data_IF_080134316801
#
_entry.id   IF_080134316801
#
_cell.length_a   1.000
_cell.length_b   1.000
_cell.length_c   1.000
_cell.angle_alpha   90.00
_cell.angle_beta   90.00
_cell.angle_gamma   90.00
#
_symmetry.space_group_name_H-M   'P 1'
#
loop_
_entity.id
_entity.type
_entity.pdbx_description
1 polymer ?
#
# COMPACT_ATOMS: atom_id res chain seq x y z
N UNK A 1 -28.34 37.94 -36.88
CA UNK A 1 -27.87 36.33 -37.10
C UNK A 1 -26.45 36.36 -37.82
N UNK A 2 -25.39 36.38 -37.40
CA UNK A 2 -24.09 35.94 -37.48
C UNK A 2 -22.95 36.36 -37.01
N UNK A 3 -22.46 35.33 -35.45
CA UNK A 3 -21.50 34.88 -35.80
C UNK A 3 -20.43 35.51 -35.51
N UNK A 4 -20.26 35.76 -33.66
CA UNK A 4 -18.95 36.52 -33.30
C UNK A 4 -18.22 35.15 -32.70
N UNK A 5 -17.53 34.55 -33.70
CA UNK A 5 -16.80 32.89 -33.03
C UNK A 5 -15.37 34.10 -32.41
N UNK A 6 -15.17 34.71 -31.44
CA UNK A 6 -13.55 34.72 -30.68
C UNK A 6 -12.81 33.81 -31.11
N UNK A 7 -11.84 34.23 -32.12
CA UNK A 7 -10.81 33.38 -32.43
C UNK A 7 -9.61 32.99 -31.10
N UNK A 8 -9.29 32.11 -31.20
CA UNK A 8 -8.82 31.32 -30.86
C UNK A 8 -7.21 31.43 -31.00
N UNK A 9 -6.48 32.08 -30.68
CA UNK A 9 -5.09 32.50 -31.12
C UNK A 9 -4.19 31.63 -30.90
N UNK A 10 -4.30 30.69 -31.84
CA UNK A 10 -2.75 29.84 -31.49
C UNK A 10 -1.87 30.31 -31.61
N UNK A 11 -1.42 30.82 -30.71
CA UNK A 11 0.46 30.93 -30.58
C UNK A 11 1.09 29.96 -30.82
N UNK A 12 1.70 29.57 -32.10
CA UNK A 12 2.79 29.46 -32.61
C UNK A 12 3.84 29.94 -32.95
N UNK A 13 4.26 30.78 -32.62
CA UNK A 13 5.21 32.05 -32.75
C UNK A 13 6.42 31.52 -31.59
N UNK A 14 7.27 30.47 -32.22
CA UNK A 14 8.81 29.99 -31.46
C UNK A 14 9.27 29.54 -32.61
N UNK A 15 9.17 29.55 -34.02
CA UNK A 15 10.10 29.49 -34.62
C UNK A 15 12.02 29.53 -33.97
N UNK A 16 12.55 28.67 -33.58
CA UNK A 16 13.57 28.65 -33.41
C UNK A 16 14.26 28.27 -34.65
N UNK A 17 15.14 29.22 -34.80
CA UNK A 17 16.64 29.10 -35.38
C UNK A 17 16.88 27.62 -36.19
N UNK A 18 16.60 27.46 -37.42
CA UNK A 18 16.98 25.87 -37.86
C UNK A 18 18.52 25.78 -38.32
N UNK A 19 19.52 25.10 -37.17
CA UNK A 19 20.91 24.82 -37.67
C UNK A 19 20.83 24.81 -39.00
N UNK A 20 21.98 25.79 -39.65
CA UNK A 20 22.16 25.62 -40.98
C UNK A 20 23.27 24.43 -41.25
N UNK A 21 23.73 24.00 -40.11
CA UNK A 21 24.79 22.63 -40.17
C UNK A 21 24.67 21.74 -39.10
N UNK A 22 25.45 20.60 -39.22
CA UNK A 22 25.33 19.67 -38.02
C UNK A 22 26.29 19.76 -37.00
N UNK A 23 25.72 19.28 -35.24
CA UNK A 23 26.89 19.72 -34.52
C UNK A 23 28.00 19.35 -34.29
N UNK A 24 28.82 19.91 -33.66
CA UNK A 24 30.22 19.10 -34.28
C UNK A 24 30.21 18.24 -32.66
N UNK A 25 30.04 17.51 -32.63
CA UNK A 25 30.44 16.53 -31.21
C UNK A 25 31.98 16.54 -30.83
N UNK A 26 32.71 16.63 -31.18
CA UNK A 26 34.16 17.16 -30.78
C UNK A 26 34.70 18.19 -30.43
N UNK A 27 34.01 19.02 -30.71
CA UNK A 27 34.28 20.84 -30.24
C UNK A 27 33.77 20.95 -29.20
N UNK A 28 34.66 22.18 -28.04
CA UNK A 28 34.50 22.43 -26.99
C UNK A 28 32.71 23.08 -26.92
N UNK A 29 32.11 22.89 -25.88
CA UNK A 29 30.59 23.29 -26.23
C UNK A 29 30.86 24.47 -26.05
N UNK A 30 30.16 25.11 -26.80
CA UNK A 30 29.10 26.80 -26.65
C UNK A 30 28.66 26.68 -25.23
N UNK A 31 29.47 27.59 -24.32
CA UNK A 31 28.66 27.81 -23.32
C UNK A 31 27.58 28.50 -23.05
N UNK A 32 27.39 29.65 -24.34
CA UNK A 32 25.99 30.34 -24.35
C UNK A 32 25.01 29.27 -25.15
N UNK A 33 25.38 28.23 -25.83
CA UNK A 33 24.19 27.76 -26.89
C UNK A 33 23.06 27.72 -26.24
N UNK A 34 22.02 27.79 -25.99
CA UNK A 34 20.26 26.74 -25.90
C UNK A 34 20.68 25.81 -25.95
N UNK A 35 20.45 24.97 -24.60
CA UNK A 35 20.11 23.31 -24.67
C UNK A 35 18.69 23.62 -24.73
N UNK A 36 18.15 23.04 -26.48
CA UNK A 36 16.48 22.83 -26.01
C UNK A 36 16.38 21.60 -24.72
N UNK A 37 15.67 22.52 -23.86
CA UNK A 37 15.41 21.46 -22.76
C UNK A 37 15.56 21.10 -21.01
N UNK A 38 16.56 21.97 -20.89
CA UNK A 38 16.79 22.23 -19.66
C UNK A 38 16.72 23.06 -19.26
N UNK A 39 15.55 23.88 -18.31
CA UNK A 39 15.73 24.92 -17.40
C UNK A 39 17.07 25.03 -16.81
N UNK A 40 18.13 26.17 -16.69
CA UNK A 40 18.90 25.85 -15.79
C UNK A 40 18.00 26.16 -13.82
N UNK A 41 18.72 25.64 -13.23
CA UNK A 41 18.38 25.75 -11.85
C UNK A 41 18.47 27.19 -11.85
N UNK A 42 16.60 27.60 -10.94
CA UNK A 42 16.75 29.23 -10.68
C UNK A 42 17.94 29.56 -9.41
N UNK A 43 18.61 30.54 -10.15
CA UNK A 43 19.95 31.26 -9.55
C UNK A 43 19.18 32.11 -8.13
N UNK A 44 19.56 31.15 -7.19
CA UNK A 44 18.78 31.58 -5.89
C UNK A 44 18.19 30.30 -4.73
N UNK A 45 18.14 29.13 -5.42
CA UNK A 45 17.67 28.14 -5.08
C UNK A 45 18.97 27.29 -4.65
N UNK A 46 19.27 27.34 -3.75
CA UNK A 46 20.22 26.54 -2.92
C UNK A 46 19.30 25.48 -2.88
N UNK A 47 19.64 23.86 -2.90
CA UNK A 47 18.90 22.72 -2.69
C UNK A 47 17.57 22.82 -1.45
N UNK A 48 16.11 23.34 -1.52
CA UNK A 48 15.45 23.42 -0.47
C UNK A 48 15.01 21.53 -0.40
N UNK A 49 15.97 21.22 0.27
CA UNK A 49 15.92 19.58 0.77
C UNK A 49 17.23 19.32 -0.26
N UNK A 50 18.57 19.24 -0.26
CA UNK A 50 19.47 17.70 -0.78
C UNK A 50 18.82 16.56 -0.11
N UNK A 51 19.16 15.60 -1.50
CA UNK A 51 18.65 14.31 -1.65
C UNK A 51 18.78 13.58 -0.60
N UNK A 52 19.33 13.58 0.62
CA UNK A 52 19.53 13.30 1.85
C UNK A 52 18.67 13.56 2.74
N UNK A 53 17.60 14.61 2.57
CA UNK A 53 16.00 14.60 3.06
C UNK A 53 14.92 14.19 2.77
N UNK A 54 15.24 13.27 1.28
CA UNK A 54 13.88 12.94 0.77
C UNK A 54 13.88 11.70 1.56
N UNK A 55 12.30 11.51 1.73
CA UNK A 55 11.72 10.07 2.43
C UNK A 55 12.98 8.78 1.94
N UNK A 56 13.21 8.41 1.10
CA UNK A 56 14.15 7.10 0.32
C UNK A 56 15.04 7.22 1.73
N UNK A 57 15.82 8.37 1.86
CA UNK A 57 17.21 8.54 2.85
C UNK A 57 16.77 8.76 3.95
N UNK A 58 15.75 9.76 4.67
CA UNK A 58 15.69 10.54 6.16
C UNK A 58 14.29 10.14 6.58
N UNK A 59 15.14 9.28 7.82
CA UNK A 59 13.31 8.53 8.74
C UNK A 59 12.50 9.73 9.24
N UNK A 60 12.86 10.40 9.50
CA UNK A 60 11.99 11.72 10.06
C UNK A 60 10.75 12.20 9.04
N UNK A 61 11.75 11.95 7.61
CA UNK A 61 10.60 12.66 6.21
C UNK A 61 9.80 11.30 6.47
N UNK A 62 10.34 9.87 6.60
CA UNK A 62 10.04 8.93 5.86
C UNK A 62 8.56 8.21 7.02
N UNK A 63 8.72 8.26 7.91
CA UNK A 63 8.10 7.78 9.28
C UNK A 63 6.42 7.92 9.67
N UNK A 64 6.26 8.72 8.38
CA UNK A 64 5.02 9.35 8.80
C UNK A 64 4.29 8.65 7.41
N UNK A 65 4.80 8.32 6.25
CA UNK A 65 4.41 7.49 5.27
C UNK A 65 4.59 5.99 4.90
N UNK A 66 5.44 5.38 5.84
CA UNK A 66 5.05 4.16 5.69
C UNK A 66 4.27 3.52 6.21
N UNK A 67 3.41 2.31 5.89
CA UNK A 67 2.69 1.40 5.76
C UNK A 67 2.89 0.20 5.72
N UNK A 68 2.27 -0.55 6.61
CA UNK A 68 2.32 -2.25 6.47
C UNK A 68 0.91 -2.57 5.16
N UNK A 69 1.43 -3.73 4.68
CA UNK A 69 0.71 -4.27 3.52
C UNK A 69 0.71 -5.86 3.44
N UNK A 70 -0.34 -6.24 3.16
CA UNK A 70 -0.09 -7.50 2.78
C UNK A 70 0.03 -8.15 1.30
N UNK A 71 1.08 -9.39 0.89
CA UNK A 71 0.90 -9.69 -0.01
C UNK A 71 0.59 -11.07 -0.09
N UNK A 72 0.66 -11.89 -1.58
CA UNK A 72 0.03 -12.57 -2.15
C UNK A 72 0.98 -14.07 -0.95
N UNK A 73 0.24 -14.84 -0.58
CA UNK A 73 0.69 -16.27 0.46
C UNK A 73 1.87 -16.76 -0.44
N UNK A 74 2.66 -17.10 0.20
CA UNK A 74 3.82 -17.44 0.01
C UNK A 74 4.93 -16.94 -0.61
N UNK A 75 4.84 -15.53 -0.66
CA UNK A 75 5.74 -13.97 -1.12
C UNK A 75 6.72 -14.54 -0.44
N UNK A 76 8.09 -14.73 -0.79
CA UNK A 76 8.99 -14.55 -0.16
C UNK A 76 9.70 -13.21 -0.46
N UNK A 77 10.60 -12.71 0.93
CA UNK A 77 11.84 -11.35 0.47
C UNK A 77 12.60 -11.74 1.63
N UNK A 78 13.41 -10.49 2.06
CA UNK A 78 14.19 -10.68 2.94
C UNK A 78 13.31 -10.32 4.34
N UNK A 79 14.03 -11.32 5.55
CA UNK A 79 13.47 -11.43 6.56
C UNK A 79 13.42 -10.17 7.58
N UNK A 80 12.33 -9.32 8.29
CA UNK A 80 12.34 -8.50 9.02
C UNK A 80 12.83 -8.17 10.19
N UNK A 81 12.73 -9.58 10.74
CA UNK A 81 13.40 -9.40 11.72
C UNK A 81 15.19 -9.68 11.96
N UNK A 82 15.65 -9.52 10.74
CA UNK A 82 17.19 -9.40 10.47
C UNK A 82 17.93 -8.24 11.42
N UNK A 83 18.76 -8.16 12.59
CA UNK A 83 19.73 -7.10 12.87
C UNK A 83 19.75 -6.21 12.27
N UNK A 84 19.91 -4.89 12.11
CA UNK A 84 20.82 -3.70 11.25
C UNK A 84 22.28 -3.99 11.61
N UNK A 85 22.96 -4.39 12.28
CA UNK A 85 24.20 -4.40 12.19
C UNK A 85 24.64 -5.72 11.67
N UNK A 86 23.60 -6.76 11.22
CA UNK A 86 23.89 -7.77 10.34
C UNK A 86 23.59 -7.19 8.73
N UNK A 87 22.67 -6.70 8.84
CA UNK A 87 22.01 -5.65 7.51
C UNK A 87 23.28 -5.29 7.06
N UNK A 88 23.84 -4.58 7.85
CA UNK A 88 24.98 -3.32 7.29
C UNK A 88 26.25 -4.27 6.88
N UNK A 89 26.66 -5.56 7.73
CA UNK A 89 27.74 -6.24 7.18
C UNK A 89 27.39 -7.24 5.90
N UNK A 90 26.33 -7.39 5.65
CA UNK A 90 25.60 -8.23 4.84
C UNK A 90 25.79 -8.07 3.44
N UNK A 91 26.80 -8.94 2.03
CA UNK A 91 25.88 -8.46 0.59
C UNK A 91 24.67 -8.68 0.35
N UNK A 92 23.74 -9.20 0.96
CA UNK A 92 22.30 -8.86 0.50
C UNK A 92 21.74 -8.22 -0.17
N UNK A 93 21.19 -8.76 -1.38
CA UNK A 93 20.38 -7.84 -2.47
C UNK A 93 19.31 -6.72 -1.65
N UNK A 94 20.04 -5.55 -1.70
CA UNK A 94 19.32 -4.10 -1.32
C UNK A 94 18.28 -3.62 -1.98
N UNK A 95 17.36 -4.73 -2.67
CA UNK A 95 16.50 -4.45 -3.84
C UNK A 95 15.25 -5.38 -2.90
N UNK A 96 15.73 -6.53 -2.30
CA UNK A 96 14.71 -7.44 -2.02
C UNK A 96 13.26 -6.87 -0.60
N UNK A 97 12.59 -7.16 -1.34
CA UNK A 97 11.38 -6.34 0.06
C UNK A 97 11.60 -6.90 1.31
N UNK A 98 11.28 -6.25 2.33
CA UNK A 98 11.28 -6.92 3.60
C UNK A 98 9.54 -7.57 3.68
N UNK A 99 9.75 -8.87 4.07
CA UNK A 99 8.92 -9.79 4.60
C UNK A 99 8.86 -10.47 6.26
N UNK A 100 7.24 -9.67 6.54
CA UNK A 100 7.00 -10.47 8.02
C UNK A 100 5.96 -11.40 8.01
N UNK A 101 6.02 -12.41 9.12
CA UNK A 101 5.06 -13.34 9.40
C UNK A 101 3.64 -12.10 10.16
N UNK A 102 2.48 -12.35 9.33
CA UNK A 102 1.78 -12.34 10.28
C UNK A 102 0.40 -12.78 10.86
N UNK A 103 -0.76 -12.68 11.06
CA UNK A 103 -1.92 -13.19 11.77
C UNK A 103 -2.29 -14.53 10.86
N UNK A 104 -1.89 -15.66 11.26
CA UNK A 104 -2.44 -17.16 10.76
C UNK A 104 -1.89 -17.27 9.32
N UNK A 105 -0.46 -16.66 8.88
CA UNK A 105 0.54 -16.77 8.16
C UNK A 105 0.21 -15.73 6.95
N UNK A 106 -0.68 -15.07 7.09
CA UNK A 106 -0.63 -13.74 6.47
C UNK A 106 0.81 -13.10 6.48
N UNK A 107 1.24 -12.78 4.60
CA UNK A 107 2.39 -12.18 4.46
C UNK A 107 2.69 -10.39 4.81
N UNK A 108 3.33 -10.07 5.63
CA UNK A 108 3.54 -8.36 5.75
C UNK A 108 4.51 -7.99 5.13
N UNK A 109 4.44 -6.73 4.23
CA UNK A 109 5.37 -6.36 3.56
C UNK A 109 5.27 -4.96 4.07
N UNK A 110 6.03 -4.10 3.97
CA UNK A 110 5.95 -2.68 4.63
C UNK A 110 6.05 -1.84 3.02
N UNK A 111 5.43 -0.22 2.57
CA UNK A 111 5.62 0.27 1.62
C UNK A 111 6.31 1.72 2.28
N UNK A 112 6.05 2.17 1.38
CA UNK A 112 6.73 4.12 1.62
C UNK A 112 5.75 4.39 0.48
N UNK A 113 4.77 4.99 1.10
CA UNK A 113 3.25 5.35 0.41
C UNK A 113 3.86 7.19 -0.56
N UNK A 114 4.46 7.05 -1.49
CA UNK A 114 4.42 8.40 -2.54
C UNK A 114 2.77 8.95 -3.27
N UNK A 115 3.37 10.04 -3.65
CA UNK A 115 2.17 10.67 -4.85
C UNK A 115 1.40 10.62 -5.46
N UNK A 116 2.15 8.90 -6.02
CA UNK A 116 2.14 8.45 -7.36
C UNK A 116 2.16 6.82 -7.57
N UNK A 117 3.02 6.27 -6.76
CA UNK A 117 3.42 4.83 -6.31
C UNK A 117 3.91 4.90 -5.31
N UNK A 118 3.74 3.33 -4.50
CA UNK A 118 4.48 2.97 -3.53
C UNK A 118 5.71 2.16 -3.52
N UNK A 119 6.47 2.52 -3.05
CA UNK A 119 8.10 1.80 -2.91
C UNK A 119 8.29 0.66 -1.86
N UNK A 120 8.27 -0.63 -2.00
CA UNK A 120 8.87 -1.42 -1.15
C UNK A 120 9.70 -1.30 -0.54
N UNK A 121 9.67 -1.25 1.11
CA UNK A 121 10.71 -0.99 2.23
C UNK A 121 11.48 -2.29 1.96
N UNK A 122 12.78 -2.13 1.73
CA UNK A 122 13.90 -3.35 1.69
C UNK A 122 14.89 -3.09 3.16
N UNK A 123 15.87 -3.83 2.91
CA UNK A 123 17.27 -3.70 3.98
C UNK A 123 18.16 -2.65 3.81
N UNK A 124 18.18 -1.56 2.73
CA UNK A 124 18.57 -0.50 2.39
C UNK A 124 18.22 0.96 2.90
N UNK A 125 16.70 0.40 2.75
CA UNK A 125 15.87 2.19 3.83
C UNK A 125 16.52 1.42 4.88
N UNK A 126 16.27 0.29 5.75
CA UNK A 126 16.61 0.39 6.94
C UNK A 126 17.65 0.88 7.42
N UNK A 127 18.71 0.81 6.68
CA UNK A 127 20.26 0.83 6.48
C UNK A 127 20.60 2.57 6.67
N UNK A 128 19.82 2.72 5.47
CA UNK A 128 19.83 4.50 5.49
C UNK A 128 19.08 5.04 6.60
N UNK A 129 18.55 4.96 7.34
CA UNK A 129 17.13 5.24 7.85
C UNK A 129 18.09 4.81 9.16
N UNK A 130 19.08 4.51 9.45
CA UNK A 130 19.24 4.06 10.45
C UNK A 130 18.24 3.08 11.86
N UNK A 131 17.57 2.39 11.14
CA UNK A 131 16.42 1.87 12.31
C UNK A 131 15.84 0.63 12.41
N UNK A 132 15.69 -0.19 13.09
CA UNK A 132 14.85 -1.89 12.85
C UNK A 132 13.63 -1.64 12.29
N UNK A 133 13.58 -2.80 12.21
CA UNK A 133 12.34 -3.30 11.68
C UNK A 133 11.11 -3.11 12.81
N UNK A 134 11.26 -3.34 14.05
CA UNK A 134 10.60 -3.33 14.84
C UNK A 134 10.02 -2.17 15.10
N UNK A 135 10.95 -0.60 15.06
CA UNK A 135 10.59 0.49 14.79
C UNK A 135 9.86 0.97 13.66
N UNK A 136 10.49 0.46 12.47
CA UNK A 136 9.39 0.33 10.96
C UNK A 136 8.23 -0.14 11.73
N UNK A 137 8.19 -1.07 11.99
CA UNK A 137 6.84 -1.94 11.94
C UNK A 137 5.69 -1.21 13.21
N UNK A 138 6.21 -0.47 14.25
CA UNK A 138 5.91 0.27 15.33
C UNK A 138 5.23 1.81 14.37
N UNK A 139 6.11 2.23 13.38
CA UNK A 139 5.80 3.34 13.18
C UNK A 139 4.72 3.43 11.93
N UNK A 140 4.55 1.91 11.33
CA UNK A 140 3.67 1.75 10.24
C UNK A 140 2.44 1.46 10.30
N UNK A 141 2.38 0.68 11.82
CA UNK A 141 0.85 0.10 12.65
C UNK A 141 0.31 1.21 13.02
N UNK A 142 0.96 2.63 13.61
CA UNK A 142 0.64 3.62 14.05
C UNK A 142 -0.17 4.61 12.80
N UNK A 143 0.89 4.47 11.67
CA UNK A 143 0.05 5.04 10.69
C UNK A 143 -1.23 4.66 10.20
N UNK A 144 -1.23 2.81 10.09
CA UNK A 144 -2.95 2.00 9.50
C UNK A 144 -3.38 2.68 11.04
N UNK A 145 -3.61 2.49 11.89
CA UNK A 145 -4.33 2.17 12.87
C UNK A 145 -5.04 3.71 12.96
N UNK A 146 -4.22 5.17 12.65
CA UNK A 146 -4.84 6.37 12.18
C UNK A 146 -6.04 6.64 11.59
N UNK A 147 -5.03 6.04 9.78
CA UNK A 147 -6.17 6.15 8.77
C UNK A 147 -7.18 4.95 9.45
N UNK A 148 -7.33 3.68 9.69
CA UNK A 148 -7.89 2.97 9.62
C UNK A 148 -9.76 3.77 10.89
N UNK A 149 -8.93 4.39 11.40
CA UNK A 149 -10.12 5.16 12.41
C UNK A 149 -10.98 6.20 11.47
N UNK A 150 -10.62 6.71 10.81
CA UNK A 150 -11.09 7.75 10.08
C UNK A 150 -11.75 6.94 8.85
N UNK A 151 -11.44 5.57 8.34
CA UNK A 151 -12.21 4.95 7.40
C UNK A 151 -13.07 4.45 7.80
N UNK A 152 -14.17 4.23 6.44
CA UNK A 152 -15.55 4.28 6.68
C UNK A 152 -15.93 2.32 6.54
N UNK A 153 -17.16 1.65 7.37
CA UNK A 153 -16.91 0.45 7.14
C UNK A 153 -18.97 0.74 6.18
N UNK A 154 -18.93 -0.40 5.38
CA UNK A 154 -19.72 -0.77 4.82
C UNK A 154 -20.79 -2.06 5.55
N UNK A 155 -22.04 -1.71 5.58
CA UNK A 155 -22.52 -2.60 7.05
C UNK A 155 -23.79 -3.14 6.33
N UNK A 156 -23.81 -4.51 5.74
CA UNK A 156 -24.81 -5.22 4.49
C UNK A 156 -25.43 -6.19 5.46
N UNK A 157 -27.08 -5.78 6.04
CA UNK A 157 -27.68 -7.00 6.43
C UNK A 157 -28.77 -7.59 5.58
N UNK A 158 -28.68 -9.15 5.07
CA UNK A 158 -29.88 -9.52 4.53
C UNK A 158 -30.01 -10.54 5.17
N UNK A 159 -31.34 -10.89 5.44
CA UNK A 159 -32.05 -11.78 6.28
C UNK A 159 -31.31 -11.75 7.70
N UNK A 160 -30.75 -13.42 7.67
CA UNK A 160 -30.14 -13.50 9.17
C UNK A 160 -28.71 -13.33 8.96
N UNK A 161 -27.83 -12.85 7.75
CA UNK A 161 -26.10 -13.04 7.36
C UNK A 161 -26.40 -10.97 7.35
N UNK A 162 -25.20 -10.70 8.10
CA UNK A 162 -24.55 -9.87 8.13
C UNK A 162 -23.03 -9.86 7.94
N UNK A 163 -22.78 -8.69 6.88
CA UNK A 163 -21.13 -8.61 6.15
C UNK A 163 -21.23 -7.15 6.83
N UNK A 164 -19.52 -6.79 6.96
CA UNK A 164 -19.19 -6.08 7.08
C UNK A 164 -17.89 -5.78 6.00
N UNK A 165 -17.96 -4.39 5.86
CA UNK A 165 -16.53 -4.61 4.62
C UNK A 165 -15.82 -2.87 4.49
N UNK A 166 -14.97 -3.22 4.45
CA UNK A 166 -13.82 -2.22 4.27
C UNK A 166 -13.19 -2.16 2.79
N UNK A 167 -13.42 -1.26 1.80
CA UNK A 167 -13.44 -1.18 0.34
C UNK A 167 -12.80 0.29 -0.46
N UNK A 168 -12.43 1.05 0.81
CA UNK A 168 -12.19 2.36 0.50
C UNK A 168 -11.36 2.84 -0.94
N UNK A 169 -10.48 1.92 -1.09
CA UNK A 169 -9.61 2.24 -2.22
C UNK A 169 -7.66 2.01 -1.80
N UNK A 170 -7.65 2.10 -0.43
CA UNK A 170 -6.23 2.46 0.51
C UNK A 170 -5.82 1.25 0.92
N UNK A 171 -5.75 1.32 2.22
CA UNK A 171 -4.58 0.32 3.39
C UNK A 171 -5.96 -0.61 3.88
N UNK A 172 -7.11 -1.34 2.79
CA UNK A 172 -8.32 -1.76 3.65
C UNK A 172 -8.16 -3.36 4.22
N UNK A 173 -6.90 -3.78 3.37
CA UNK A 173 -6.98 -5.49 3.91
C UNK A 173 -5.86 -5.37 5.02
N UNK A 174 -4.90 -4.27 4.34
CA UNK A 174 -3.92 -3.92 6.03
C UNK A 174 -4.50 -3.95 7.78
N UNK A 175 -5.83 -3.34 7.55
CA UNK A 175 -6.76 -3.29 8.58
C UNK A 175 -6.51 -4.35 9.58
N UNK A 176 -6.84 -5.70 9.16
CA UNK A 176 -7.00 -6.85 9.58
C UNK A 176 -5.77 -7.26 10.60
N UNK A 177 -4.58 -6.55 10.94
CA UNK A 177 -3.46 -6.25 11.18
C UNK A 177 -3.56 -6.05 12.44
N UNK A 178 -4.43 -4.62 12.69
CA UNK A 178 -4.52 -4.22 14.39
C UNK A 178 -5.70 -5.28 14.90
N UNK A 179 -5.14 -5.18 15.94
CA UNK A 179 -5.80 -5.96 17.23
C UNK A 179 -7.36 -4.54 17.71
N UNK A 180 -7.51 -4.01 16.89
CA UNK A 180 -8.77 -3.11 17.71
C UNK A 180 -9.64 -2.85 16.16
N UNK A 181 -9.16 -3.89 15.53
CA UNK A 181 -10.02 -3.29 14.18
C UNK A 181 -10.53 -5.41 14.12
N UNK A 182 -9.72 -6.63 14.16
CA UNK A 182 -10.16 -7.74 15.22
C UNK A 182 -11.32 -7.14 16.27
N UNK A 183 -11.25 -6.92 17.12
CA UNK A 183 -12.08 -6.66 18.48
C UNK A 183 -13.22 -5.81 17.62
N UNK A 184 -13.03 -4.43 16.61
CA UNK A 184 -14.40 -3.50 15.98
C UNK A 184 -15.32 -4.95 15.40
N UNK A 185 -14.63 -5.69 14.68
CA UNK A 185 -15.16 -7.03 13.91
C UNK A 185 -16.05 -7.84 14.54
N UNK A 186 -15.67 -8.15 15.65
CA UNK A 186 -16.03 -9.29 16.57
C UNK A 186 -17.08 -8.51 17.87
N UNK A 187 -16.98 -6.99 18.22
CA UNK A 187 -17.90 -6.81 18.23
C UNK A 187 -19.57 -6.29 17.92
N UNK A 188 -19.11 -5.80 16.77
CA UNK A 188 -19.98 -5.19 15.72
C UNK A 188 -20.79 -6.31 15.28
N UNK A 189 -20.31 -7.65 14.65
CA UNK A 189 -21.07 -8.81 14.02
C UNK A 189 -21.40 -9.30 15.32
N UNK A 190 -21.36 -9.71 16.97
CA UNK A 190 -21.85 -9.94 17.72
C UNK A 190 -22.91 -9.67 18.38
N UNK A 191 -23.40 -8.59 17.93
CA UNK A 191 -24.75 -7.43 18.44
C UNK A 191 -25.81 -8.11 18.07
N UNK A 192 -25.98 -8.83 16.47
CA UNK A 192 -26.67 -9.75 16.51
C UNK A 192 -26.58 -11.04 16.02
N UNK A 193 -25.38 -12.06 17.11
CA UNK A 193 -24.84 -13.11 16.74
C UNK A 193 -25.97 -14.11 17.79
N UNK A 194 -26.53 -15.41 17.26
CA UNK A 194 -27.02 -16.37 18.18
C UNK A 194 -26.09 -16.95 18.92
N UNK A 195 -26.11 -17.86 20.02
CA UNK A 195 -24.70 -18.55 20.32
C UNK A 195 -24.68 -20.08 19.12
N UNK A 196 -23.17 -19.51 19.24
CA UNK A 196 -22.33 -20.59 17.65
C UNK A 196 -22.40 -20.06 16.42
N UNK A 197 -22.46 -18.67 16.68
CA UNK A 197 -22.24 -17.60 15.29
C UNK A 197 -20.68 -17.44 15.21
N UNK A 198 -20.83 -18.03 14.10
CA UNK A 198 -18.80 -17.95 13.58
C UNK A 198 -18.42 -16.78 13.00
N UNK A 199 -17.57 -15.84 13.11
CA UNK A 199 -16.94 -14.65 12.28
C UNK A 199 -16.17 -15.23 11.00
N UNK A 200 -16.37 -15.34 9.87
CA UNK A 200 -15.84 -15.24 8.72
C UNK A 200 -14.75 -13.96 8.24
N UNK A 201 -13.48 -14.08 7.75
CA UNK A 201 -12.87 -12.66 7.19
C UNK A 201 -12.28 -13.09 5.77
N UNK A 202 -12.07 -12.72 5.20
CA UNK A 202 -11.51 -12.62 3.53
C UNK A 202 -10.80 -11.55 3.29
N UNK A 203 -9.48 -11.25 3.09
CA UNK A 203 -8.70 -10.39 2.50
C UNK A 203 -8.22 -10.89 1.45
N UNK A 204 -9.30 -10.61 0.16
CA UNK A 204 -9.28 -11.15 -1.43
C UNK A 204 -7.84 -10.04 -1.74
N UNK A 205 -8.25 -9.15 -2.10
CA UNK A 205 -7.09 -7.79 -2.47
C UNK A 205 -6.98 -6.71 -1.92
N UNK A 206 -5.89 -5.91 -2.02
CA UNK A 206 -5.00 -4.69 -1.46
C UNK A 206 -6.24 -4.19 -0.60
N UNK A 207 -7.06 -3.95 -1.21
CA UNK A 207 -8.40 -2.90 -0.69
C UNK A 207 -9.15 -3.31 -0.52
N UNK A 208 -9.50 -4.70 -0.07
CA UNK A 208 -10.49 -5.23 0.22
C UNK A 208 -10.47 -6.19 1.70
N UNK A 209 -11.39 -5.80 2.69
CA UNK A 209 -11.23 -6.51 4.06
C UNK A 209 -13.05 -6.78 4.10
N UNK A 210 -13.01 -7.77 4.13
CA UNK A 210 -14.52 -8.38 4.11
C UNK A 210 -14.52 -9.63 5.67
N UNK A 211 -15.66 -9.57 6.29
CA UNK A 211 -15.91 -10.11 7.67
C UNK A 211 -17.94 -10.61 7.65
N UNK A 212 -18.06 -11.65 7.76
CA UNK A 212 -19.26 -12.20 7.64
C UNK A 212 -19.83 -12.83 8.78
N UNK A 213 -21.02 -12.89 9.29
CA UNK A 213 -21.91 -13.65 10.57
C UNK A 213 -22.02 -15.31 9.80
N UNK A 214 -21.92 -15.82 10.08
CA UNK A 214 -22.46 -17.53 9.80
C UNK A 214 -22.85 -18.28 11.13
N UNK A 215 -23.82 -18.20 11.04
CA UNK A 215 -25.08 -19.12 11.96
C UNK A 215 -24.97 -20.41 12.22
N UNK A 216 -25.42 -20.93 13.20
CA UNK A 216 -25.53 -22.36 13.08
C UNK A 216 -26.92 -23.00 12.10
N UNK A 217 -26.15 -24.28 10.77
CA UNK A 217 -27.00 -24.30 10.13
C UNK A 217 -27.02 -23.39 8.33
N UNK A 218 -26.68 -22.62 8.54
CA UNK A 218 -26.24 -21.89 7.38
C UNK A 218 -24.57 -22.25 6.92
N UNK A 219 -24.42 -23.06 6.94
CA UNK A 219 -23.06 -23.44 6.32
C UNK A 219 -23.26 -23.35 4.67
N UNK A 220 -23.96 -23.26 3.67
CA UNK A 220 -24.46 -22.05 2.64
C UNK A 220 -23.72 -20.84 2.67
N UNK A 221 -23.77 -20.01 3.65
CA UNK A 221 -23.06 -18.60 3.90
C UNK A 221 -21.54 -18.90 3.61
N UNK A 222 -21.02 -20.18 4.22
CA UNK A 222 -19.12 -19.93 4.45
C UNK A 222 -18.79 -20.48 2.58
N UNK A 223 -19.67 -21.51 1.77
CA UNK A 223 -19.30 -21.43 0.44
C UNK A 223 -19.43 -20.48 0.03
N UNK A 224 -20.66 -19.68 -0.28
CA UNK A 224 -20.97 -18.31 -1.42
C UNK A 224 -19.76 -16.90 -0.73
N UNK A 225 -19.31 -17.32 0.54
CA UNK A 225 -18.38 -15.99 1.14
C UNK A 225 -17.15 -16.43 0.59
N UNK A 226 -16.78 -18.22 0.85
CA UNK A 226 -15.39 -18.55 0.02
C UNK A 226 -15.55 -18.15 -1.19
N UNK A 227 -16.37 -18.41 -1.71
CA UNK A 227 -16.73 -17.77 -3.76
C UNK A 227 -16.49 -16.52 -3.62
N UNK A 228 -17.36 -15.56 -3.31
CA UNK A 228 -16.67 -14.45 -3.37
C UNK A 228 -15.60 -13.71 -2.99
N UNK A 229 -15.16 -14.26 -1.65
CA UNK A 229 -13.30 -14.28 -1.92
C UNK A 229 -12.86 -15.10 -2.84
N UNK A 230 -13.13 -15.57 -3.17
CA UNK A 230 -12.03 -16.35 -4.61
C UNK A 230 -11.89 -15.50 -6.18
N UNK A 231 -13.44 -15.43 -6.30
CA UNK A 231 -13.63 -14.68 -7.39
C UNK A 231 -12.72 -13.17 -7.39
N UNK A 232 -13.07 -12.34 -6.14
CA UNK A 232 -12.49 -11.18 -6.11
C UNK A 232 -11.14 -11.17 -5.76
N UNK A 233 -10.20 -12.22 -5.47
CA UNK A 233 -8.64 -12.46 -5.35
C UNK A 233 -8.31 -13.13 -7.06
N UNK A 234 -9.17 -13.72 -7.69
CA UNK A 234 -8.88 -13.99 -9.12
C UNK A 234 -8.82 -12.94 -9.99
N UNK A 235 -10.10 -11.75 -9.76
CA UNK A 235 -9.68 -10.50 -10.89
C UNK A 235 -8.78 -9.42 -10.30
N UNK A 236 -8.21 -9.57 -8.79
CA UNK A 236 -7.03 -8.44 -8.61
C UNK A 236 -5.94 -8.82 -9.32
N UNK A 237 -5.23 -7.49 -9.87
CA UNK A 237 -4.00 -7.72 -10.04
C UNK A 237 -2.77 -8.17 -8.95
N UNK A 238 -2.88 -7.44 -7.61
CA UNK A 238 -2.50 -8.55 -6.42
C UNK A 238 -3.42 -9.07 -5.47
N UNK A 239 -3.15 -10.39 -5.64
CA UNK A 239 -4.29 -11.46 -4.69
C UNK A 239 -3.30 -11.51 -3.65
N UNK A 240 -3.83 -11.29 -2.47
CA UNK A 240 -3.81 -11.54 -1.35
C UNK A 240 -3.88 -12.92 -0.76
N UNK A 241 -5.07 -13.27 -0.39
CA UNK A 241 -5.48 -14.77 0.03
C UNK A 241 -7.13 -14.74 -0.50
N UNK A 242 -6.83 -16.55 -0.86
CA UNK A 242 -8.16 -17.12 -1.47
C UNK A 242 -8.94 -18.01 -0.05
N UNK A 243 -7.88 -18.16 1.25
CA UNK A 243 -8.32 -18.85 1.86
C UNK A 243 -9.75 -17.84 2.86
N UNK A 244 -10.61 -18.51 3.36
CA UNK A 244 -11.74 -17.75 4.30
C UNK A 244 -10.77 -18.13 5.85
N UNK A 245 -10.86 -17.02 6.60
CA UNK A 245 -9.99 -16.70 7.85
C UNK A 245 -11.22 -16.93 8.77
N UNK A 246 -11.47 -17.37 10.33
CA UNK A 246 -11.80 -17.19 10.90
C UNK A 246 -11.59 -16.20 12.56
N UNK A 247 -12.40 -15.40 13.05
CA UNK A 247 -11.98 -14.92 14.05
C UNK A 247 -12.54 -15.43 15.28
N UNK A 248 -11.79 -16.19 16.14
CA UNK A 248 -12.07 -16.75 17.50
C UNK A 248 -11.01 -16.40 18.30
N UNK A 249 -11.78 -15.63 19.30
CA UNK A 249 -11.22 -15.13 20.71
C UNK A 249 -9.97 -13.75 20.44
N UNK A 250 -10.35 -12.87 19.15
CA UNK A 250 -9.73 -12.06 18.84
C UNK A 250 -8.58 -12.13 18.28
N UNK A 251 -8.26 -13.48 17.81
CA UNK A 251 -7.37 -14.15 16.75
C UNK A 251 -7.83 -14.56 15.45
N UNK A 252 -6.80 -14.47 14.38
CA UNK A 252 -7.29 -15.10 12.95
C UNK A 252 -6.93 -16.58 13.29
N UNK A 253 -7.74 -17.47 12.73
CA UNK A 253 -7.48 -18.95 12.24
C UNK A 253 -8.17 -19.08 10.96
N UNK A 254 -7.26 -20.52 10.45
CA UNK A 254 -7.82 -20.52 9.45
C UNK A 254 -9.31 -21.67 9.50
N UNK A 255 -10.38 -21.62 8.38
CA UNK A 255 -11.29 -21.86 8.90
C UNK A 255 -11.66 -23.16 8.35
N UNK A 256 -11.95 -23.82 8.83
CA UNK A 256 -11.94 -25.44 8.66
C UNK A 256 -13.20 -26.60 8.55
N UNK A 257 -13.83 -25.52 8.02
CA UNK A 257 -15.30 -26.08 7.76
C UNK A 257 -16.50 -26.20 9.47
#
# INVERSE_FOLDING_TARGET
MADDWTGRDLADEATGSLRDKAPDTLGVPDPTAPVSGHRPAPAGGGPAGGGAAAPEHDWEAARGLVYPILRPAGTTGAAADVPLDVLRSSPVSHTTPLVSDGPCGLVVSFVLQGGGFDVLVNAEHLVSWGVDADELAGAAGANLAAWSAEAGWTDEISGSRRILSSDTGDHDAARILLTEVRAHLASELATSAVAGTRILVGVPERHMLLAGTMTPGDEEFAVLFHGFVSEQSEAAEEPIDRRVLELVGGELVEFAG
#
